data_IF_846030666068
#
_entry.id   IF_846030666068
#
_cell.length_a   1.000
_cell.length_b   1.000
_cell.length_c   1.000
_cell.angle_alpha   90.00
_cell.angle_beta   90.00
_cell.angle_gamma   90.00
#
_symmetry.space_group_name_H-M   'P 1'
#
loop_
_entity.id
_entity.type
_entity.pdbx_description
1 polymer ?
#
# COMPACT_ATOMS: atom_id res chain seq x y z
N UNK A 1 -6.92 -16.33 15.54
CA UNK A 1 -5.58 -15.69 15.97
C UNK A 1 -4.41 -15.80 15.18
N UNK A 2 -4.34 -17.31 14.22
CA UNK A 2 -3.16 -17.29 13.18
C UNK A 2 -3.28 -16.13 12.27
N UNK A 3 -3.79 -15.89 11.82
CA UNK A 3 -4.04 -14.52 10.78
C UNK A 3 -2.97 -13.59 11.42
N UNK A 4 -3.49 -13.48 12.27
CA UNK A 4 -2.84 -12.10 13.03
C UNK A 4 -1.34 -12.56 13.69
N UNK A 5 -0.92 -13.59 13.75
CA UNK A 5 0.40 -14.08 13.87
C UNK A 5 1.02 -13.69 13.19
N UNK A 6 0.61 -14.05 11.86
CA UNK A 6 1.07 -14.38 10.52
C UNK A 6 1.12 -13.21 9.67
N UNK A 7 0.47 -11.99 10.53
CA UNK A 7 0.76 -10.63 10.02
C UNK A 7 1.56 -10.05 11.18
N UNK A 8 1.59 -10.34 12.04
CA UNK A 8 2.67 -9.52 13.01
C UNK A 8 3.90 -10.40 12.60
N UNK A 9 4.20 -11.79 12.31
CA UNK A 9 5.45 -12.10 11.96
C UNK A 9 5.99 -11.77 10.48
N UNK A 10 5.27 -11.52 9.50
CA UNK A 10 5.46 -10.69 8.71
C UNK A 10 5.72 -9.16 8.91
N UNK A 11 5.19 -8.58 9.69
CA UNK A 11 5.87 -7.21 9.95
C UNK A 11 7.12 -6.96 10.92
N UNK A 12 7.59 -8.03 11.26
CA UNK A 12 8.84 -8.07 12.09
C UNK A 12 9.64 -8.38 11.19
N UNK A 13 9.46 -9.48 10.40
CA UNK A 13 10.37 -10.19 9.12
C UNK A 13 10.34 -8.89 8.14
N UNK A 14 10.04 -8.13 7.46
CA UNK A 14 9.95 -7.06 6.70
C UNK A 14 10.67 -5.50 7.45
N UNK A 15 10.46 -5.55 8.50
CA UNK A 15 11.43 -4.43 9.46
C UNK A 15 12.90 -5.07 9.48
N UNK A 16 12.77 -5.88 9.80
CA UNK A 16 14.42 -6.55 10.46
C UNK A 16 14.91 -7.40 9.64
N UNK A 17 14.62 -7.62 8.19
CA UNK A 17 15.17 -9.07 7.62
C UNK A 17 15.60 -10.25 8.52
N UNK A 18 14.48 -10.53 9.62
CA UNK A 18 14.88 -11.70 10.22
C UNK A 18 14.27 -13.09 9.51
N UNK A 19 15.00 -13.90 9.20
CA UNK A 19 14.99 -15.02 8.65
C UNK A 19 13.74 -16.29 9.51
N UNK A 20 13.89 -15.99 10.89
CA UNK A 20 13.08 -16.82 11.59
C UNK A 20 11.65 -15.97 11.47
N UNK A 21 11.78 -14.99 11.94
CA UNK A 21 10.49 -14.05 11.87
C UNK A 21 9.54 -14.51 10.46
N UNK A 22 9.92 -14.61 9.05
CA UNK A 22 9.62 -14.84 7.87
C UNK A 22 9.35 -16.45 7.98
N UNK A 23 9.98 -17.52 8.34
CA UNK A 23 9.52 -18.58 8.50
C UNK A 23 8.35 -18.80 9.76
N UNK A 24 7.71 -17.89 10.41
CA UNK A 24 6.86 -18.16 11.32
C UNK A 24 5.91 -17.67 10.59
N UNK A 25 6.16 -16.56 10.02
CA UNK A 25 5.08 -15.67 8.98
C UNK A 25 4.12 -17.28 8.17
N UNK A 26 5.35 -17.65 7.85
CA UNK A 26 4.86 -18.83 6.74
C UNK A 26 3.95 -19.97 7.23
N UNK A 27 4.46 -20.40 8.45
CA UNK A 27 4.09 -21.43 9.38
C UNK A 27 2.32 -20.92 10.21
N UNK A 28 2.24 -19.65 10.35
CA UNK A 28 1.13 -19.07 10.95
C UNK A 28 -0.24 -18.70 9.46
N UNK A 29 0.79 -18.38 8.26
CA UNK A 29 -0.01 -18.64 7.24
C UNK A 29 -1.25 -19.55 6.74
N UNK A 30 -0.10 -20.76 6.87
CA UNK A 30 -0.80 -21.99 6.58
C UNK A 30 -1.55 -22.44 7.80
N UNK A 31 -1.30 -22.48 8.93
CA UNK A 31 -1.99 -22.62 9.77
C UNK A 31 -3.51 -21.91 10.44
N UNK A 32 -3.94 -20.36 9.44
CA UNK A 32 -4.90 -19.90 9.19
C UNK A 32 -5.70 -19.87 8.13
N UNK A 33 -5.03 -20.35 6.98
CA UNK A 33 -5.94 -21.43 6.12
C UNK A 33 -6.83 -21.93 6.48
N UNK A 34 -5.92 -23.43 7.48
CA UNK A 34 -6.12 -24.55 7.96
C UNK A 34 -7.52 -24.34 8.87
N UNK A 35 -7.46 -23.19 9.58
CA UNK A 35 -8.65 -22.67 10.99
C UNK A 35 -9.91 -22.27 10.03
N UNK A 36 -9.20 -21.05 8.58
CA UNK A 36 -10.27 -20.80 7.99
C UNK A 36 -11.38 -21.61 7.54
N UNK A 37 -10.85 -22.88 6.95
CA UNK A 37 -11.51 -23.80 6.17
C UNK A 37 -12.16 -24.40 7.34
N UNK A 38 -11.74 -24.89 8.44
CA UNK A 38 -12.37 -25.23 9.54
C UNK A 38 -13.50 -24.37 10.02
N UNK A 39 -13.63 -23.54 10.14
CA UNK A 39 -14.69 -22.15 10.63
C UNK A 39 -15.48 -21.98 9.53
N UNK A 40 -15.11 -22.17 8.20
CA UNK A 40 -15.42 -21.81 6.61
C UNK A 40 -16.92 -23.24 6.92
N UNK A 41 -16.38 -24.21 7.26
CA UNK A 41 -17.07 -25.55 7.19
C UNK A 41 -18.43 -25.93 8.11
N UNK A 42 -18.65 -25.27 9.26
CA UNK A 42 -19.48 -24.95 10.09
C UNK A 42 -19.17 -23.41 10.26
N UNK A 43 -19.65 -22.85 9.48
CA UNK A 43 -19.94 -20.86 9.96
C UNK A 43 -21.22 -20.77 10.36
N UNK A 44 -21.20 -19.97 11.60
CA UNK A 44 -22.11 -19.46 12.58
C UNK A 44 -21.68 -18.01 12.99
N UNK A 45 -22.85 -17.69 13.03
CA UNK A 45 -22.88 -15.79 13.33
C UNK A 45 -21.50 -15.59 14.83
N UNK A 46 -21.05 -16.24 15.69
CA UNK A 46 -20.46 -16.93 16.46
C UNK A 46 -18.78 -16.86 15.95
N UNK A 47 -18.89 -17.30 14.18
CA UNK A 47 -17.62 -17.37 13.74
C UNK A 47 -17.46 -16.18 12.60
N UNK A 48 -18.11 -15.27 12.53
CA UNK A 48 -18.68 -14.02 11.48
C UNK A 48 -17.08 -13.47 11.28
N UNK A 49 -16.95 -12.28 12.84
CA UNK A 49 -15.98 -11.41 12.98
C UNK A 49 -14.33 -12.73 12.84
N UNK A 50 -14.19 -13.24 13.36
CA UNK A 50 -13.11 -14.27 13.64
C UNK A 50 -12.55 -14.99 11.76
N UNK A 51 -13.74 -15.58 11.00
CA UNK A 51 -13.86 -15.73 9.87
C UNK A 51 -13.55 -14.32 8.57
N UNK A 52 -14.08 -13.23 8.70
CA UNK A 52 -13.58 -11.89 8.61
C UNK A 52 -12.04 -11.36 8.45
N UNK A 53 -11.46 -11.50 9.85
CA UNK A 53 -10.34 -10.80 10.24
C UNK A 53 -8.83 -12.05 9.88
N UNK A 54 -9.80 -12.92 10.12
CA UNK A 54 -8.83 -14.43 9.26
C UNK A 54 -8.29 -13.83 7.59
N UNK A 55 -9.91 -13.69 7.00
CA UNK A 55 -9.70 -13.54 5.65
C UNK A 55 -9.07 -12.14 4.75
N UNK A 56 -9.19 -11.21 5.96
CA UNK A 56 -8.72 -9.99 5.71
C UNK A 56 -6.96 -10.47 5.68
N UNK A 57 -6.47 -11.02 6.31
CA UNK A 57 -5.09 -11.17 6.94
C UNK A 57 -4.54 -12.16 6.05
N UNK A 58 -5.15 -12.89 5.93
CA UNK A 58 -4.71 -13.65 4.55
C UNK A 58 -4.76 -12.77 2.88
N UNK A 59 -5.83 -11.98 2.98
CA UNK A 59 -5.79 -11.34 1.97
C UNK A 59 -4.31 -10.10 1.90
N UNK A 60 -4.00 -9.68 2.86
CA UNK A 60 -3.09 -8.91 3.25
C UNK A 60 -1.70 -9.68 2.86
N UNK A 61 -1.62 -10.88 3.38
CA UNK A 61 -0.15 -11.94 3.34
C UNK A 61 0.02 -12.06 1.51
N UNK A 62 -1.16 -12.44 1.05
CA UNK A 62 -1.66 -12.92 -0.36
C UNK A 62 -0.25 -11.90 -1.15
N UNK A 63 0.36 -12.98 -2.00
CA UNK A 63 1.40 -12.69 -2.53
C UNK A 63 0.70 -12.51 -4.16
N UNK A 64 0.49 -13.34 -4.91
CA UNK A 64 -0.15 -13.80 -6.09
C UNK A 64 -1.44 -13.32 -6.00
N UNK A 65 -2.13 -12.72 -7.60
CA UNK A 65 -3.45 -12.03 -8.22
C UNK A 65 -4.30 -13.66 -8.59
N UNK A 66 -4.33 -14.35 -8.75
CA UNK A 66 -5.08 -15.60 -8.20
C UNK A 66 -5.83 -15.86 -6.99
N UNK A 67 -4.34 -16.33 -5.89
CA UNK A 67 -5.25 -16.30 -4.53
C UNK A 67 -5.78 -15.20 -4.02
N UNK A 68 -5.41 -13.91 -4.59
CA UNK A 68 -5.97 -12.79 -4.17
C UNK A 68 -7.47 -13.12 -4.14
N UNK A 69 -8.24 -12.66 -5.63
CA UNK A 69 -8.72 -13.25 -6.29
C UNK A 69 -10.04 -14.11 -5.38
N UNK A 70 -9.46 -15.41 -4.93
CA UNK A 70 -10.30 -16.14 -4.45
C UNK A 70 -10.61 -15.79 -3.17
N UNK A 71 -9.41 -15.15 -2.37
CA UNK A 71 -9.83 -14.86 -1.18
C UNK A 71 -11.03 -13.50 -0.70
N UNK A 72 -10.61 -12.69 -2.03
CA UNK A 72 -11.56 -11.63 -2.21
C UNK A 72 -12.80 -11.86 -2.17
N UNK A 73 -13.35 -12.76 -3.21
CA UNK A 73 -14.55 -13.88 -3.73
C UNK A 73 -15.44 -14.02 -2.40
N UNK A 74 -14.10 -14.81 -1.67
CA UNK A 74 -14.22 -14.99 -0.23
C UNK A 74 -15.24 -14.80 1.24
N UNK A 75 -14.29 -13.50 1.12
CA UNK A 75 -14.67 -12.16 1.99
C UNK A 75 -16.46 -11.53 1.47
N UNK A 76 -16.56 -11.84 0.21
CA UNK A 76 -17.96 -11.27 -0.42
C UNK A 76 -18.72 -12.66 0.18
N UNK A 77 -18.56 -13.58 -0.01
CA UNK A 77 -19.32 -14.62 -0.02
C UNK A 77 -19.58 -14.65 2.36
N UNK A 78 -18.46 -14.52 2.99
CA UNK A 78 -18.14 -14.52 4.37
C UNK A 78 -19.84 -13.45 4.69
N UNK A 79 -19.33 -11.84 3.93
CA UNK A 79 -20.15 -10.78 4.42
C UNK A 79 -21.81 -10.72 3.54
N UNK A 80 -22.25 -11.81 2.81
CA UNK A 80 -23.07 -12.08 2.30
C UNK A 80 -23.71 -13.08 3.32
N UNK A 81 -23.09 -14.34 3.41
CA UNK A 81 -23.43 -15.13 4.71
C UNK A 81 -23.64 -14.34 6.31
N UNK A 82 -22.98 -13.98 6.43
CA UNK A 82 -23.17 -12.49 7.40
C UNK A 82 -24.53 -11.68 7.74
N UNK A 83 -24.83 -11.21 6.34
CA UNK A 83 -25.93 -10.73 6.45
C UNK A 83 -27.34 -11.42 6.39
N UNK A 84 -27.54 -12.60 5.80
CA UNK A 84 -28.55 -13.57 5.76
C UNK A 84 -28.36 -14.24 7.13
N UNK A 85 -27.47 -14.02 7.86
CA UNK A 85 -27.64 -14.82 9.27
C UNK A 85 -28.15 -13.50 10.56
N UNK A 86 -28.07 -12.32 10.10
CA UNK A 86 -28.36 -11.26 10.63
C UNK A 86 -27.04 -10.85 11.66
N UNK A 87 -25.75 -10.48 11.32
CA UNK A 87 -24.88 -10.58 11.86
C UNK A 87 -24.96 -9.50 12.48
N UNK A 88 -24.69 -8.79 13.51
CA UNK A 88 -24.98 -7.51 14.13
C UNK A 88 -23.57 -6.87 14.67
N UNK A 89 -21.98 -7.39 14.47
CA UNK A 89 -21.11 -6.56 15.37
C UNK A 89 -20.61 -5.53 14.01
N UNK A 90 -20.20 -4.29 15.11
CA UNK A 90 -19.42 -3.43 14.40
C UNK A 90 -18.53 -3.73 13.96
N UNK A 91 -17.44 -4.57 14.16
CA UNK A 91 -16.63 -4.92 12.77
C UNK A 91 -17.16 -5.72 11.96
N UNK A 92 -17.93 -6.26 11.45
CA UNK A 92 -19.29 -6.56 10.31
C UNK A 92 -19.69 -5.46 9.66
N UNK A 93 -20.06 -4.32 10.70
CA UNK A 93 -20.57 -3.45 10.05
C UNK A 93 -19.92 -2.45 8.88
N UNK A 94 -18.36 -2.05 9.63
CA UNK A 94 -17.56 -1.49 9.16
C UNK A 94 -17.08 -1.96 8.14
N UNK A 95 -17.26 -3.20 7.66
CA UNK A 95 -15.80 -4.05 6.82
C UNK A 95 -17.49 -4.08 5.88
N UNK A 96 -18.34 -4.76 6.07
CA UNK A 96 -19.76 -4.28 5.05
C UNK A 96 -19.72 -3.11 4.36
N UNK A 97 -19.39 -1.88 4.94
CA UNK A 97 -19.56 -0.70 4.26
C UNK A 97 -18.29 -0.10 3.61
N UNK A 98 -17.05 -0.84 4.20
CA UNK A 98 -15.86 -0.64 3.17
C UNK A 98 -15.36 -1.17 2.21
N UNK A 99 -16.32 -2.47 2.44
CA UNK A 99 -15.46 -3.87 1.34
C UNK A 99 -16.00 -3.44 -0.35
N UNK A 100 -15.24 -3.56 -0.65
CA UNK A 100 -15.23 -3.65 -2.38
C UNK A 100 -15.02 -5.04 -3.43
N UNK A 101 -15.87 -5.63 -4.07
CA UNK A 101 -15.78 -6.66 -4.12
C UNK A 101 -14.06 -6.47 -5.71
N UNK A 102 -13.85 -7.80 -5.56
CA UNK A 102 -13.10 -8.30 -6.73
C UNK A 102 -13.43 -7.81 -8.35
N UNK A 103 -15.05 -7.93 -8.39
CA UNK A 103 -15.64 -7.65 -9.94
C UNK A 103 -15.50 -6.70 -10.53
N UNK A 104 -15.78 -5.28 -9.51
CA UNK A 104 -15.31 -4.05 -9.64
C UNK A 104 -14.26 -3.24 -9.95
N UNK A 105 -13.17 -4.28 -9.97
CA UNK A 105 -11.69 -3.93 -10.07
C UNK A 105 -11.60 -3.66 -11.64
N UNK A 106 -12.48 -3.98 -12.34
CA UNK A 106 -12.17 -4.20 -14.09
C UNK A 106 -12.82 -3.26 -15.10
N UNK A 107 -13.49 -1.90 -13.96
CA UNK A 107 -14.33 -0.60 -14.91
C UNK A 107 -12.46 0.24 -15.09
N UNK A 108 -11.65 -0.40 -16.28
CA UNK A 108 -10.26 0.60 -16.33
C UNK A 108 -11.23 1.86 -16.98
N UNK A 109 -11.52 2.85 -15.99
CA UNK A 109 -10.71 4.10 -16.62
C UNK A 109 -10.22 4.31 -18.03
N UNK A 110 -10.07 4.65 -18.85
CA UNK A 110 -9.21 4.42 -19.88
C UNK A 110 -7.93 5.45 -19.71
N UNK A 111 -6.66 5.37 -20.29
CA UNK A 111 -5.71 5.50 -19.86
C UNK A 111 -5.86 7.21 -20.77
N UNK A 112 -5.93 8.12 -20.04
CA UNK A 112 -6.02 9.78 -20.26
C UNK A 112 -4.28 9.93 -20.75
N UNK A 113 -4.11 10.25 -21.65
CA UNK A 113 -2.23 10.98 -22.15
C UNK A 113 -1.95 12.12 -20.78
N UNK A 114 -2.81 12.28 -20.09
CA UNK A 114 -2.55 12.92 -18.43
C UNK A 114 -2.15 12.29 -17.30
N UNK A 115 -2.12 10.58 -18.12
CA UNK A 115 -1.99 9.63 -16.39
C UNK A 115 -0.17 9.29 -17.22
N UNK A 116 0.09 9.30 -18.11
CA UNK A 116 1.39 8.87 -17.87
C UNK A 116 2.26 10.32 -17.89
N UNK A 117 1.40 11.76 -18.35
CA UNK A 117 2.48 12.72 -17.71
C UNK A 117 2.53 13.33 -16.62
N UNK A 118 1.26 13.21 -15.32
CA UNK A 118 1.94 13.34 -14.34
C UNK A 118 2.75 12.39 -13.35
N UNK A 119 2.54 11.00 -14.11
CA UNK A 119 4.00 10.24 -13.39
C UNK A 119 5.15 10.52 -14.02
N UNK A 120 5.55 11.17 -15.12
CA UNK A 120 6.61 11.61 -15.70
C UNK A 120 7.49 12.83 -15.30
N UNK A 121 6.14 13.61 -14.93
CA UNK A 121 6.14 15.17 -14.34
C UNK A 121 7.16 14.98 -12.60
N UNK A 122 6.13 13.69 -11.88
CA UNK A 122 6.57 13.54 -10.60
C UNK A 122 8.26 12.95 -10.14
N UNK A 123 8.49 12.24 -11.39
CA UNK A 123 10.01 11.59 -11.55
C UNK A 123 10.66 12.71 -11.80
N UNK A 124 10.55 14.05 -12.83
CA UNK A 124 11.23 14.60 -13.05
C UNK A 124 11.75 15.78 -12.19
N UNK A 125 10.59 15.76 -11.06
CA UNK A 125 11.10 16.67 -9.86
C UNK A 125 11.11 15.90 -8.89
N UNK A 126 11.43 14.27 -9.10
CA UNK A 126 12.71 13.68 -8.06
C UNK A 126 13.71 13.56 -8.09
N UNK A 127 14.15 13.57 -9.96
CA UNK A 127 15.34 14.09 -10.36
C UNK A 127 15.94 16.01 -10.21
N UNK A 128 15.53 16.62 -9.92
CA UNK A 128 15.84 18.21 -9.22
C UNK A 128 15.75 18.00 -7.93
N UNK A 129 14.78 17.18 -6.96
CA UNK A 129 15.02 16.81 -6.05
C UNK A 129 16.80 16.27 -5.30
N UNK A 130 17.05 15.25 -6.54
CA UNK A 130 18.09 14.34 -6.09
C UNK A 130 19.36 15.42 -6.22
N UNK A 131 19.31 16.57 -7.29
CA UNK A 131 20.61 17.40 -7.41
C UNK A 131 20.60 18.18 -5.88
N UNK A 132 19.90 18.99 -5.43
CA UNK A 132 19.59 19.44 -4.23
C UNK A 132 20.17 18.84 -3.15
N UNK A 133 19.82 17.42 -2.95
CA UNK A 133 20.21 16.25 -1.87
C UNK A 133 21.57 16.53 -2.10
N UNK A 134 22.33 15.56 -3.53
CA UNK A 134 23.52 16.00 -3.35
C UNK A 134 24.47 17.23 -2.96
N UNK A 135 23.79 18.28 -2.86
CA UNK A 135 24.69 19.16 -2.83
C UNK A 135 24.51 19.42 -0.97
N UNK A 136 23.48 18.98 -0.18
CA UNK A 136 23.49 18.69 1.20
C UNK A 136 24.36 17.70 1.89
N UNK A 137 25.57 17.20 0.82
CA UNK A 137 25.79 15.69 1.60
C UNK A 137 25.15 14.80 2.08
N UNK A 138 24.11 14.05 1.11
CA UNK A 138 22.66 13.00 1.25
C UNK A 138 23.57 12.37 2.72
N UNK A 139 22.40 11.47 3.63
CA UNK A 139 22.81 10.55 4.22
C UNK A 139 22.83 9.30 3.27
N UNK A 140 23.53 8.21 3.72
CA UNK A 140 23.21 7.10 2.77
C UNK A 140 22.00 6.48 2.39
N UNK A 141 20.77 6.75 3.44
CA UNK A 141 19.76 6.43 3.54
C UNK A 141 18.38 7.43 2.88
N UNK A 142 18.76 8.70 2.82
CA UNK A 142 17.77 9.13 2.28
C UNK A 142 18.02 9.19 0.44
N UNK A 143 19.03 9.27 0.30
CA UNK A 143 19.79 9.11 -1.09
C UNK A 143 19.74 7.85 -1.42
N UNK A 144 19.50 6.29 -0.90
CA UNK A 144 18.97 5.08 -1.49
C UNK A 144 17.75 5.22 -1.65
N UNK A 145 16.96 5.71 -0.70
CA UNK A 145 14.93 5.60 -0.85
C UNK A 145 14.67 6.48 -2.46
N UNK A 146 15.48 7.73 -2.28
CA UNK A 146 15.31 8.69 -3.45
C UNK A 146 15.56 7.59 -4.51
N UNK A 147 16.22 7.04 -5.08
CA UNK A 147 16.89 6.04 -6.31
C UNK A 147 15.61 5.51 -5.92
N UNK A 148 15.59 4.21 -5.12
CA UNK A 148 14.55 3.02 -5.50
C UNK A 148 13.19 3.91 -5.33
N UNK A 149 12.86 4.64 -5.23
CA UNK A 149 11.47 5.25 -5.35
C UNK A 149 11.05 5.97 -7.54
N UNK A 150 12.58 6.66 -7.50
CA UNK A 150 12.39 7.03 -8.63
C UNK A 150 12.30 5.62 -9.70
N UNK A 151 13.25 4.07 -9.37
CA UNK A 151 13.06 3.15 -10.22
C UNK A 151 11.74 2.73 -10.59
N UNK A 152 11.24 2.74 -8.80
CA UNK A 152 9.65 2.32 -9.11
C UNK A 152 8.85 3.01 -9.39
N UNK A 153 8.96 4.39 -9.60
CA UNK A 153 8.01 5.31 -10.52
C UNK A 153 8.55 4.87 -12.11
N UNK A 154 9.20 5.17 -12.48
CA UNK A 154 9.47 4.33 -13.99
C UNK A 154 9.12 3.10 -14.60
N UNK A 155 8.86 2.06 -13.11
CA UNK A 155 8.53 0.89 -13.39
C UNK A 155 6.78 0.83 -13.51
N UNK A 156 6.29 1.77 -12.69
CA UNK A 156 4.82 2.33 -12.81
C UNK A 156 4.45 2.87 -14.38
N UNK A 157 5.46 3.47 -14.89
CA UNK A 157 5.18 4.20 -16.04
C UNK A 157 5.18 3.34 -17.44
N UNK A 158 5.56 1.91 -17.24
CA UNK A 158 5.96 1.36 -18.11
C UNK A 158 4.76 0.24 -17.90
N UNK A 159 3.26 0.47 -16.85
CA UNK A 159 2.41 -0.15 -16.89
C UNK A 159 1.35 0.34 -17.52
N UNK A 160 0.77 -0.38 -19.05
CA UNK A 160 -0.10 -0.17 -20.17
C UNK A 160 -1.16 -0.85 -20.20
N UNK A 161 -2.29 -0.63 -20.37
CA UNK A 161 -3.14 -0.90 -20.68
C UNK A 161 -3.26 -2.82 -21.02
N UNK A 162 -2.31 -2.88 -21.93
CA UNK A 162 -1.75 -4.05 -22.37
C UNK A 162 -1.30 -5.30 -21.35
N UNK A 163 -0.55 -4.55 -20.48
CA UNK A 163 0.25 -5.29 -19.73
C UNK A 163 -0.66 -6.37 -18.66
N UNK A 164 -0.54 -7.56 -18.93
CA UNK A 164 -1.52 -8.54 -17.79
C UNK A 164 -1.65 -8.39 -16.19
N UNK A 165 -3.13 -8.29 -15.78
CA UNK A 165 -3.29 -7.73 -14.54
C UNK A 165 -1.95 -8.73 -13.47
N UNK A 166 -1.12 -9.38 -13.47
CA UNK A 166 -0.40 -10.30 -12.43
C UNK A 166 0.57 -9.20 -12.44
N UNK A 167 1.10 -8.97 -13.64
CA UNK A 167 2.13 -8.13 -13.77
C UNK A 167 2.04 -6.27 -13.35
N UNK A 168 0.55 -6.03 -13.52
CA UNK A 168 0.62 -4.65 -12.84
C UNK A 168 0.44 -4.88 -11.57
N UNK A 169 -0.06 -5.87 -10.67
CA UNK A 169 -0.07 -5.99 -9.44
C UNK A 169 1.21 -5.65 -8.76
N UNK A 170 1.84 -6.94 -9.19
CA UNK A 170 3.23 -7.02 -8.53
C UNK A 170 4.38 -5.75 -8.45
N UNK A 171 3.95 -4.63 -9.64
CA UNK A 171 4.56 -3.65 -9.54
C UNK A 171 3.97 -2.38 -8.58
N UNK A 172 2.49 -2.70 -8.37
CA UNK A 172 2.03 -2.18 -7.34
C UNK A 172 1.61 -2.25 -6.31
N UNK A 173 2.35 -3.95 -5.87
CA UNK A 173 2.58 -4.48 -4.37
C UNK A 173 4.09 -4.24 -3.93
N UNK A 174 5.15 -3.88 -4.74
CA UNK A 174 5.89 -2.95 -4.33
C UNK A 174 5.95 -1.54 -3.60
N UNK A 175 5.04 -1.36 -4.40
CA UNK A 175 4.98 0.44 -3.79
C UNK A 175 4.33 0.10 -2.02
N UNK A 176 3.14 -0.75 -1.79
CA UNK A 176 2.64 -1.43 -0.61
C UNK A 176 3.79 -1.75 0.57
N UNK A 177 4.73 -2.60 0.11
CA UNK A 177 5.87 -2.56 0.75
C UNK A 177 7.00 -0.98 1.15
N UNK A 178 7.39 -0.45 0.30
CA UNK A 178 7.85 0.94 0.38
C UNK A 178 7.38 1.94 1.07
N UNK A 179 5.61 2.04 1.03
CA UNK A 179 4.74 2.75 2.22
C UNK A 179 4.93 2.00 3.50
N UNK A 180 4.54 0.92 3.80
CA UNK A 180 4.78 1.10 5.44
C UNK A 180 6.52 1.20 5.63
N UNK A 181 7.65 1.23 4.68
CA UNK A 181 8.83 1.40 5.52
C UNK A 181 10.00 2.58 4.88
N UNK A 182 9.79 2.88 3.99
CA UNK A 182 10.45 4.38 3.56
C UNK A 182 10.56 5.03 5.06
N UNK A 183 9.06 5.51 5.24
CA UNK A 183 8.91 6.41 6.23
C UNK A 183 9.64 6.56 7.34
N UNK A 184 9.86 5.08 8.24
CA UNK A 184 9.82 4.70 9.58
C UNK A 184 11.19 4.93 9.54
N UNK A 185 12.19 4.31 8.96
CA UNK A 185 13.57 3.97 9.35
C UNK A 185 14.57 5.05 9.48
N UNK A 186 14.31 5.68 8.63
CA UNK A 186 14.86 7.11 8.18
C UNK A 186 15.03 8.36 9.23
N UNK A 187 13.36 8.14 9.52
CA UNK A 187 13.16 9.42 10.85
C UNK A 187 13.27 9.17 11.74
N UNK A 188 13.58 7.53 12.42
CA UNK A 188 14.30 6.79 13.79
C UNK A 188 15.27 7.38 13.46
N UNK A 189 16.38 7.23 12.91
CA UNK A 189 17.93 7.46 13.05
C UNK A 189 18.00 9.09 13.32
N UNK A 190 16.99 10.48 13.10
CA UNK A 190 17.18 11.47 13.02
C UNK A 190 17.87 12.16 12.09
N UNK A 191 18.83 11.17 11.21
CA UNK A 191 19.82 12.54 9.86
C UNK A 191 18.88 12.46 8.98
N UNK A 192 18.85 13.81 8.33
CA UNK A 192 18.73 14.69 7.76
C UNK A 192 17.05 14.54 7.51
N UNK A 193 16.29 14.84 8.73
CA UNK A 193 14.78 15.03 8.65
C UNK A 193 13.65 15.59 7.80
N UNK A 194 14.59 16.44 7.08
CA UNK A 194 13.80 16.88 6.08
C UNK A 194 14.36 16.45 4.93
N UNK A 195 14.95 15.93 4.49
CA UNK A 195 15.04 14.93 3.00
C UNK A 195 14.31 13.76 3.36
N UNK A 196 14.26 12.93 4.51
CA UNK A 196 13.51 12.17 4.59
C UNK A 196 11.75 12.60 4.58
N UNK A 197 11.58 13.48 5.32
CA UNK A 197 10.10 13.70 4.88
C UNK A 197 10.00 13.98 3.58
N UNK A 198 10.56 14.64 2.63
CA UNK A 198 10.76 14.80 1.13
C UNK A 198 10.67 14.22 0.52
N UNK A 199 11.29 12.72 1.00
CA UNK A 199 11.00 11.64 -0.12
C UNK A 199 9.96 10.61 0.31
N UNK A 200 9.21 10.95 1.60
CA UNK A 200 8.04 10.30 1.97
C UNK A 200 6.87 11.69 1.28
N UNK A 201 6.91 12.60 1.49
CA UNK A 201 5.93 13.22 -0.05
C UNK A 201 5.97 12.59 -0.99
N UNK A 202 6.87 12.26 -1.93
CA UNK A 202 7.08 12.25 -3.20
C UNK A 202 6.71 10.12 -3.01
N UNK A 203 6.94 9.48 -2.24
CA UNK A 203 6.20 8.17 -1.57
C UNK A 203 4.37 8.28 -1.59
N UNK A 204 4.14 9.02 -0.82
CA UNK A 204 2.73 9.83 -1.13
C UNK A 204 2.14 10.18 -1.93
N UNK A 205 3.21 11.14 -3.03
CA UNK A 205 2.54 11.28 -4.04
C UNK A 205 2.14 10.01 -5.76
N UNK A 206 3.50 8.92 -5.38
CA UNK A 206 3.33 8.10 -6.36
C UNK A 206 2.65 6.90 -5.77
N UNK A 207 2.01 6.88 -4.21
CA UNK A 207 1.50 6.10 -4.22
C UNK A 207 -0.48 6.59 -4.29
N UNK A 208 -1.03 8.38 -4.18
CA UNK A 208 -2.15 8.65 -4.42
C UNK A 208 -2.30 8.13 -6.00
N UNK A 209 -1.01 8.29 -7.07
CA UNK A 209 -1.10 7.95 -8.47
C UNK A 209 -1.73 6.65 -8.96
N UNK A 210 -0.87 5.80 -7.87
CA UNK A 210 -1.08 3.95 -8.14
C UNK A 210 -2.92 4.19 -7.62
N UNK A 211 -2.78 4.71 -6.40
CA UNK A 211 -4.66 4.19 -5.98
C UNK A 211 -5.26 4.79 -6.83
N UNK A 212 -5.23 5.94 -7.02
CA UNK A 212 -6.30 6.46 -8.47
C UNK A 212 -6.42 5.71 -9.81
N UNK A 213 -5.27 5.10 -10.23
CA UNK A 213 -5.24 4.59 -11.38
C UNK A 213 -5.28 2.82 -11.74
N UNK A 214 -5.25 1.98 -10.78
CA UNK A 214 -5.37 1.03 -10.63
C UNK A 214 -6.52 0.91 -9.36
N UNK A 215 -7.83 0.31 -9.69
CA UNK A 215 -8.86 -0.51 -9.25
C UNK A 215 -8.23 -1.23 -8.00
N UNK A 216 -7.28 -1.98 -8.37
CA UNK A 216 -6.31 -3.07 -7.61
C UNK A 216 -5.49 -2.39 -6.24
N UNK A 217 -5.51 -1.22 -6.74
CA UNK A 217 -4.63 -0.49 -5.84
C UNK A 217 -5.44 -0.09 -4.29
N UNK A 218 -6.99 0.30 -4.52
CA UNK A 218 -7.75 0.21 -3.11
C UNK A 218 -7.53 -0.99 -2.24
N UNK A 219 -6.73 -2.19 -2.70
CA UNK A 219 -6.23 -3.20 -1.43
C UNK A 219 -5.02 -2.42 -0.77
N UNK A 220 -4.12 -1.66 -1.30
CA UNK A 220 -2.86 -1.68 -0.44
C UNK A 220 -3.20 -0.50 0.54
N UNK A 221 -4.89 0.66 0.53
CA UNK A 221 -5.30 1.53 1.57
C UNK A 221 -6.68 0.98 2.12
N UNK A 222 -6.99 1.06 3.07
CA UNK A 222 -8.24 0.74 3.19
C UNK A 222 -8.23 1.45 5.05
N UNK A 223 -7.50 2.17 4.92
CA UNK A 223 -7.23 3.30 6.31
C UNK A 223 -6.26 4.09 6.43
N UNK A 224 -5.13 4.63 5.68
CA UNK A 224 -4.44 5.39 5.90
C UNK A 224 -4.58 6.98 4.84
N UNK A 225 -4.62 7.95 5.86
CA UNK A 225 -5.42 9.26 4.90
C UNK A 225 -3.79 9.70 4.18
N UNK A 226 -3.31 8.72 2.71
CA UNK A 226 -2.18 9.51 2.33
C UNK A 226 -2.61 10.71 1.98
N UNK A 227 -3.81 11.64 1.78
CA UNK A 227 -3.77 12.87 1.77
C UNK A 227 -3.73 13.95 2.75
N UNK A 228 -3.74 13.78 3.75
CA UNK A 228 -3.31 14.05 5.35
C UNK A 228 -1.81 13.73 5.53
N UNK A 229 -1.60 12.36 5.32
CA UNK A 229 -0.02 12.03 5.49
C UNK A 229 0.68 13.41 4.67
N UNK A 230 0.11 13.37 2.91
CA UNK A 230 1.12 14.00 2.00
C UNK A 230 1.54 15.95 2.74
N UNK A 231 -0.16 16.54 2.55
CA UNK A 231 -0.62 17.70 3.27
C UNK A 231 0.29 18.02 4.79
N UNK A 232 0.36 16.97 5.23
CA UNK A 232 0.69 17.13 6.90
C UNK A 232 2.54 17.16 6.58
N UNK A 233 3.04 16.36 5.89
CA UNK A 233 4.74 16.40 5.23
C UNK A 233 5.30 17.47 4.79
N UNK A 234 4.52 17.65 3.60
CA UNK A 234 4.22 19.30 3.10
C UNK A 234 4.41 20.24 3.82
N UNK A 235 3.68 20.58 4.89
CA UNK A 235 3.67 21.24 5.71
C UNK A 235 4.81 21.68 7.11
N UNK A 236 5.72 20.65 7.04
CA UNK A 236 6.96 20.62 7.65
C UNK A 236 7.84 20.74 7.31
N UNK A 237 7.87 20.78 5.75
CA UNK A 237 9.10 20.73 4.71
C UNK A 237 9.41 22.12 4.44
N UNK A 238 7.60 22.57 4.75
CA UNK A 238 7.44 23.99 4.09
C UNK A 238 8.33 25.27 4.57
N UNK A 239 9.15 24.78 5.74
CA UNK A 239 10.08 26.14 6.59
C UNK A 239 11.66 26.32 5.78
N UNK A 240 11.78 25.09 5.03
CA UNK A 240 13.18 24.67 4.12
C UNK A 240 13.34 25.65 2.86
N UNK A 241 14.09 26.48 3.20
CA UNK A 241 13.72 27.42 1.96
C UNK A 241 14.53 26.40 0.76
N UNK A 242 15.72 25.79 0.73
CA UNK A 242 16.00 25.20 -0.89
C UNK A 242 15.27 23.94 -1.39
N UNK A 243 14.21 24.06 -0.67
CA UNK A 243 12.61 22.54 -0.97
C UNK A 243 11.36 23.54 -1.52
N UNK A 244 11.66 25.02 -1.57
CA UNK A 244 10.47 25.29 -1.74
C UNK A 244 9.66 25.34 -2.86
N UNK A 245 10.91 25.09 -4.03
CA UNK A 245 10.50 24.45 -5.61
C UNK A 245 9.88 23.20 -5.49
N UNK A 246 10.72 22.37 -5.05
CA UNK A 246 9.72 21.16 -4.95
C UNK A 246 8.49 20.92 -4.61
N UNK A 247 8.20 21.77 -3.18
CA UNK A 247 7.34 21.50 -2.69
C UNK A 247 6.16 21.87 -4.03
N UNK A 248 5.90 23.68 -3.96
CA UNK A 248 5.06 24.09 -4.79
C UNK A 248 4.82 23.11 -5.67
N UNK A 249 5.70 22.48 -6.65
CA UNK A 249 5.39 21.33 -7.69
C UNK A 249 5.06 20.57 -7.51
N UNK A 250 5.32 19.65 -6.15
CA UNK A 250 4.60 18.33 -5.41
C UNK A 250 3.07 18.99 -5.45
N UNK A 251 2.60 19.85 -4.73
CA UNK A 251 1.58 20.49 -3.91
C UNK A 251 0.36 21.01 -5.44
N UNK A 252 0.90 20.97 -6.45
CA UNK A 252 0.56 21.19 -8.16
C UNK A 252 0.03 20.10 -8.31
N UNK A 253 0.99 19.01 -8.69
CA UNK A 253 0.61 17.83 -8.83
C UNK A 253 -0.10 17.35 -7.77
N UNK A 254 -0.48 17.15 -6.69
CA UNK A 254 -0.91 16.87 -5.34
C UNK A 254 -2.39 17.10 -5.64
N UNK A 255 -2.64 18.86 -5.73
CA UNK A 255 -4.07 19.25 -6.03
C UNK A 255 -4.93 18.87 -6.93
N UNK A 256 -4.51 17.91 -7.79
CA UNK A 256 -4.93 17.32 -9.24
C UNK A 256 -5.40 15.86 -8.56
N UNK A 257 -5.82 15.43 -7.39
CA UNK A 257 -5.71 14.25 -6.99
C UNK A 257 -7.44 13.88 -7.02
#
# INVERSE_FOLDING_TARGET
>A
MNGVLALSAYQVASVTHCQHARRKEYQYQMLAIQDLRKCLSNFGPEHADGALVASMALLWLCEDMTSRRQISEGISAIIQACRRLGHQSAFYHMIAKAWHPASHWHTSQKPSSERSNRLHHTISEMHKFRAILKEQEPDGGTWRQLRLLITLAEDLTKIDSSTPADKQFERIRLLRDYKLWLPLNDLLAGKNVPGTLMVNAYLYTIALHAQRHSAQAYMIDMGVDLRGLLEETLRQVAPIKSYAGSIHNLRALASSF
#
